data_IF_910484144639
#
_entry.id   IF_910484144639
#
_cell.length_a   1.000
_cell.length_b   1.000
_cell.length_c   1.000
_cell.angle_alpha   90.00
_cell.angle_beta   90.00
_cell.angle_gamma   90.00
#
_symmetry.space_group_name_H-M   'P 1'
#
loop_
_entity.id
_entity.type
_entity.pdbx_description
1 polymer ?
#
# COMPACT_ATOMS: atom_id res chain seq x y z
N UNK A 1 8.70 -7.98 -0.42
CA UNK A 1 9.16 -7.36 -1.75
C UNK A 1 9.32 -6.14 -1.24
N UNK A 2 10.49 -5.44 -2.17
CA UNK A 2 10.95 -4.60 -2.19
C UNK A 2 10.36 -3.64 -2.94
N UNK A 3 10.31 -2.06 -2.74
CA UNK A 3 9.98 -0.83 -3.58
C UNK A 3 11.46 -0.09 -3.78
N UNK A 4 11.64 0.33 -5.02
CA UNK A 4 12.97 0.22 -5.76
C UNK A 4 12.60 2.34 -4.98
N UNK A 5 13.87 2.18 -5.82
CA UNK A 5 14.10 4.03 -5.71
C UNK A 5 13.64 4.41 -6.60
N UNK A 6 12.94 3.80 -7.75
CA UNK A 6 12.59 4.12 -8.76
C UNK A 6 10.57 3.91 -8.51
N UNK A 7 10.24 3.67 -7.62
CA UNK A 7 9.14 3.22 -7.70
C UNK A 7 8.19 1.60 -8.34
N UNK A 8 8.89 1.03 -8.40
CA UNK A 8 9.28 -0.03 -8.85
C UNK A 8 9.20 -1.49 -8.20
N UNK A 9 7.92 -2.26 -7.91
CA UNK A 9 8.31 -3.33 -6.91
C UNK A 9 8.64 -4.62 -7.01
N UNK A 10 9.95 -5.30 -6.88
CA UNK A 10 10.47 -6.76 -6.55
C UNK A 10 11.05 -6.62 -5.92
N UNK A 11 11.84 -7.97 -6.46
CA UNK A 11 12.97 -8.88 -5.35
C UNK A 11 14.55 -9.05 -6.17
N UNK A 12 15.20 -8.90 -5.29
CA UNK A 12 16.77 -9.03 -5.44
C UNK A 12 17.24 -7.29 -5.26
N UNK A 13 18.86 -7.16 -5.45
CA UNK A 13 18.94 -6.01 -5.89
C UNK A 13 18.61 -4.44 -6.40
N UNK A 14 18.34 -5.27 -7.30
CA UNK A 14 17.71 -3.83 -8.03
C UNK A 14 16.39 -3.15 -7.65
N UNK A 15 15.83 -3.71 -6.84
CA UNK A 15 14.80 -3.86 -5.84
C UNK A 15 14.53 -3.05 -5.01
N UNK A 16 15.55 -3.87 -4.07
CA UNK A 16 15.95 -3.81 -2.74
C UNK A 16 17.60 -3.68 -1.95
N UNK A 17 18.02 -3.01 -3.62
CA UNK A 17 19.09 -2.11 -3.35
C UNK A 17 19.49 -0.73 -2.65
N UNK A 18 20.65 0.03 -3.35
CA UNK A 18 20.78 1.57 -2.90
C UNK A 18 19.50 2.03 -2.80
N UNK A 19 18.71 3.30 -2.21
CA UNK A 19 17.80 3.61 -2.38
C UNK A 19 16.58 3.17 -2.65
N UNK A 20 16.49 1.77 -2.02
CA UNK A 20 15.02 1.09 -1.84
C UNK A 20 14.55 2.25 -0.69
N UNK A 21 13.10 1.93 -0.74
CA UNK A 21 12.16 3.17 -0.30
C UNK A 21 10.97 2.36 0.64
N UNK A 22 10.90 1.05 0.45
CA UNK A 22 10.20 0.41 1.47
C UNK A 22 10.55 -1.49 1.15
N UNK A 23 10.21 -2.23 2.11
CA UNK A 23 10.78 -3.36 2.40
C UNK A 23 11.55 -4.03 2.74
N UNK A 24 12.28 -5.25 2.48
CA UNK A 24 13.95 -5.88 3.22
C UNK A 24 14.74 -4.92 2.42
N UNK A 25 15.13 -3.38 2.55
CA UNK A 25 16.33 -3.17 1.32
C UNK A 25 17.60 -3.83 2.41
N UNK A 26 18.43 -3.84 1.61
CA UNK A 26 19.65 -4.05 2.17
C UNK A 26 20.49 -2.85 2.24
N UNK A 27 20.90 -2.79 3.71
CA UNK A 27 21.88 -1.90 4.32
C UNK A 27 20.86 -1.23 4.92
N UNK A 28 19.60 -1.21 4.72
CA UNK A 28 18.80 -0.36 5.82
C UNK A 28 17.41 -1.10 6.04
N UNK A 29 17.70 -1.51 8.16
CA UNK A 29 16.98 -1.88 8.81
C UNK A 29 15.84 -0.71 8.87
N UNK A 30 14.49 -1.12 7.51
CA UNK A 30 13.78 -0.02 7.42
C UNK A 30 12.67 -0.72 8.31
N UNK A 31 12.80 -0.46 10.01
CA UNK A 31 11.52 -0.77 10.81
C UNK A 31 10.11 -0.27 10.43
N UNK A 32 9.96 -1.39 9.32
CA UNK A 32 8.27 -0.99 9.21
C UNK A 32 7.45 -2.07 9.80
N UNK A 33 7.43 -1.34 11.09
CA UNK A 33 6.10 -2.30 12.42
C UNK A 33 5.11 -3.39 11.59
N UNK A 34 5.06 -3.77 10.13
CA UNK A 34 4.13 -4.89 9.80
C UNK A 34 3.98 -6.08 10.29
N UNK A 35 3.74 -6.81 10.48
CA UNK A 35 3.82 -8.39 10.79
C UNK A 35 4.29 -8.90 9.31
N UNK A 36 5.62 -9.27 8.87
CA UNK A 36 6.00 -9.60 7.84
C UNK A 36 5.07 -10.91 7.59
N UNK A 37 4.22 -11.41 8.55
CA UNK A 37 3.64 -12.86 8.26
C UNK A 37 2.04 -12.42 7.74
N UNK A 38 1.78 -11.45 7.64
CA UNK A 38 0.15 -10.71 6.85
C UNK A 38 0.68 -11.16 5.03
N UNK A 39 -0.15 -11.34 4.28
CA UNK A 39 -0.14 -11.50 3.06
C UNK A 39 -0.59 -9.84 2.69
N UNK A 40 -1.07 -9.05 3.56
CA UNK A 40 -1.22 -7.34 2.86
C UNK A 40 -0.18 -6.98 4.34
N UNK A 41 0.79 -6.54 4.28
CA UNK A 41 2.26 -6.21 5.34
C UNK A 41 2.47 -4.85 4.60
N UNK A 42 3.30 -4.08 5.50
CA UNK A 42 3.38 -2.45 5.38
C UNK A 42 4.10 -2.31 4.12
N UNK A 43 5.02 -3.48 3.95
CA UNK A 43 5.99 -3.45 2.58
C UNK A 43 4.82 -3.68 1.07
N UNK A 44 3.96 -4.63 0.98
CA UNK A 44 3.23 -5.38 0.16
C UNK A 44 1.93 -3.86 -0.29
N UNK A 45 1.93 -3.14 0.81
CA UNK A 45 0.88 -2.01 1.06
C UNK A 45 1.71 -1.30 0.45
N UNK A 46 2.76 -0.85 0.78
CA UNK A 46 3.86 0.53 -0.05
C UNK A 46 4.24 0.28 -1.18
N UNK A 47 4.21 -1.15 -1.79
CA UNK A 47 4.59 -1.37 -2.92
C UNK A 47 2.97 -1.15 -3.83
N UNK A 48 1.95 -1.64 -3.42
CA UNK A 48 0.61 -0.95 -3.92
C UNK A 48 0.26 0.17 -4.49
N UNK A 49 0.34 0.91 -3.42
CA UNK A 49 0.09 2.55 -3.22
C UNK A 49 1.36 3.58 -2.77
N UNK A 50 2.24 3.25 -4.04
CA UNK A 50 3.62 3.99 -3.72
C UNK A 50 3.65 5.61 -4.45
N UNK A 51 2.51 5.91 -4.88
CA UNK A 51 2.38 6.87 -5.67
C UNK A 51 1.47 8.29 -4.44
N UNK A 52 1.49 7.69 -2.63
CA UNK A 52 1.17 9.07 -1.87
C UNK A 52 2.12 8.76 -0.79
N UNK A 53 2.07 9.84 -0.16
CA UNK A 53 3.62 10.56 0.83
C UNK A 53 3.67 8.80 1.66
N UNK A 54 4.89 8.32 2.56
CA UNK A 54 4.78 7.71 3.51
C UNK A 54 3.98 7.76 4.40
N UNK A 55 3.75 9.20 5.37
CA UNK A 55 3.02 9.78 6.33
C UNK A 55 1.51 8.81 5.91
N UNK A 56 1.16 9.39 4.83
CA UNK A 56 -0.13 9.42 4.53
C UNK A 56 -0.55 7.90 4.65
N UNK A 57 0.37 7.06 3.46
CA UNK A 57 0.65 5.50 3.33
C UNK A 57 0.45 5.03 5.24
N UNK A 58 1.31 5.57 5.80
CA UNK A 58 1.28 4.05 6.92
C UNK A 58 -0.52 5.01 7.69
N UNK A 59 -0.53 5.78 7.57
CA UNK A 59 -1.83 6.06 8.30
C UNK A 59 -3.65 5.23 7.65
N UNK A 60 -3.35 5.11 6.02
CA UNK A 60 -3.98 4.74 5.54
C UNK A 60 -4.11 3.08 5.63
N UNK A 61 -2.89 2.63 5.81
CA UNK A 61 -2.25 1.02 6.39
C UNK A 61 -2.57 0.61 7.63
N UNK A 62 -2.69 1.51 8.55
CA UNK A 62 -3.16 2.06 10.17
C UNK A 62 -4.67 1.45 10.12
N UNK A 63 -5.31 2.51 9.15
CA UNK A 63 -6.88 2.19 8.86
C UNK A 63 -7.21 1.07 8.43
N UNK A 64 -6.61 0.32 7.64
CA UNK A 64 -7.42 -1.04 7.42
C UNK A 64 -7.10 -1.38 8.16
N UNK A 65 -5.64 -2.01 9.11
CA UNK A 65 -5.42 -2.78 9.81
C UNK A 65 -6.34 -2.58 11.14
N UNK A 66 -7.10 -1.63 11.54
CA UNK A 66 -8.04 -1.31 12.65
C UNK A 66 -9.28 -1.78 12.12
N UNK A 67 -9.63 -2.12 10.87
CA UNK A 67 -10.90 -2.72 10.82
C UNK A 67 -11.07 -4.63 11.25
N UNK A 68 -9.72 -4.69 11.54
CA UNK A 68 -9.38 -6.17 11.45
C UNK A 68 -9.72 -7.30 10.39
N UNK A 69 -10.31 -6.83 8.81
CA UNK A 69 -10.03 -7.60 8.18
C UNK A 69 -8.94 -7.92 6.97
N UNK A 70 -8.36 -9.14 6.84
CA UNK A 70 -8.15 -10.09 6.32
C UNK A 70 -7.67 -10.39 5.46
N UNK A 71 -7.37 -10.45 4.35
CA UNK A 71 -7.54 -11.46 2.87
C UNK A 71 -7.26 -13.18 3.07
N UNK A 72 -8.40 -13.77 2.83
CA UNK A 72 -8.07 -15.46 2.57
C UNK A 72 -7.18 -16.11 2.05
N UNK A 73 -6.60 -15.19 1.11
CA UNK A 73 -5.73 -15.86 -0.10
C UNK A 73 -4.81 -14.42 -0.85
N UNK A 74 -3.87 -14.51 -1.72
CA UNK A 74 -3.59 -13.62 -2.27
C UNK A 74 -3.78 -12.96 -3.56
N UNK A 75 -4.90 -13.49 -3.66
CA UNK A 75 -5.18 -13.13 -4.96
C UNK A 75 -6.74 -12.41 -4.82
N UNK A 76 -7.20 -12.70 -3.25
CA UNK A 76 -8.15 -11.35 -3.11
C UNK A 76 -7.74 -10.53 -2.77
N UNK A 77 -6.21 -10.41 -1.74
CA UNK A 77 -5.53 -9.52 -1.37
C UNK A 77 -5.27 -8.71 -2.91
N UNK A 78 -5.10 -9.58 -3.94
CA UNK A 78 -4.35 -8.37 -5.32
C UNK A 78 -5.98 -8.17 -5.87
N UNK A 79 -7.15 -8.31 -6.00
CA UNK A 79 -8.40 -8.28 -6.45
C UNK A 79 -8.42 -6.84 -5.53
N UNK A 80 -8.66 -7.53 -3.80
CA UNK A 80 -9.04 -5.76 -2.84
C UNK A 80 -8.26 -4.61 -3.28
N UNK A 81 -6.68 -5.03 -3.65
CA UNK A 81 -5.64 -3.82 -3.81
C UNK A 81 -6.03 -3.34 -5.25
N UNK A 82 -6.01 -3.87 -6.43
CA UNK A 82 -6.24 -3.62 -7.54
C UNK A 82 -7.71 -2.77 -8.09
N UNK A 83 -8.84 -3.03 -6.91
CA UNK A 83 -9.76 -1.92 -7.47
C UNK A 83 -9.47 -1.18 -5.95
N UNK A 84 -8.89 -0.85 -5.13
CA UNK A 84 -8.93 -0.10 -4.29
C UNK A 84 -8.00 0.95 -5.34
N UNK A 85 -7.42 0.87 -5.84
CA UNK A 85 -6.07 1.61 -6.71
C UNK A 85 -6.60 2.25 -7.51
N UNK A 86 -7.62 1.45 -8.69
CA UNK A 86 -8.55 2.21 -9.42
C UNK A 86 -9.43 3.22 -8.65
N UNK A 87 -10.41 2.93 -7.94
CA UNK A 87 -11.13 3.53 -7.67
C UNK A 87 -11.16 5.35 -6.85
N UNK A 88 -9.62 5.30 -6.14
CA UNK A 88 -9.42 5.46 -5.34
C UNK A 88 -7.76 6.60 -6.25
N UNK A 89 -7.51 6.63 -7.19
CA UNK A 89 -6.27 6.69 -8.05
C UNK A 89 -5.16 6.32 -6.72
N UNK A 90 -5.01 5.16 -6.73
CA UNK A 90 -3.90 4.73 -5.60
C UNK A 90 -4.35 5.77 -4.49
N UNK A 91 -5.36 5.83 -3.77
CA UNK A 91 -5.27 6.47 -2.51
C UNK A 91 -5.13 7.85 -2.36
N UNK A 92 -4.83 8.72 -3.65
CA UNK A 92 -4.77 10.02 -3.62
C UNK A 92 -6.11 11.03 -3.32
N UNK A 93 -7.48 10.18 -3.56
CA UNK A 93 -8.64 10.33 -3.10
C UNK A 93 -9.13 9.50 -2.80
N UNK A 94 -9.89 9.91 -1.34
CA UNK A 94 -10.42 8.55 -0.77
C UNK A 94 -12.20 9.19 -0.31
N UNK A 95 -12.20 10.86 -1.07
CA UNK A 95 -13.45 11.05 -1.13
C UNK A 95 -14.03 10.52 -2.59
N UNK A 96 -15.43 10.64 -3.00
CA UNK A 96 -15.62 10.06 -4.57
C UNK A 96 -16.25 11.88 -4.94
N UNK A 97 -15.07 11.54 -6.01
CA UNK A 97 -15.30 12.65 -6.89
C UNK A 97 -17.31 12.82 -7.87
N UNK A 98 -17.97 13.29 -7.34
CA UNK A 98 -19.65 13.49 -7.40
C UNK A 98 -19.82 14.16 -8.85
N UNK A 99 -20.20 13.23 -9.64
CA UNK A 99 -21.32 14.01 -10.60
C UNK A 99 -22.13 15.00 -9.47
N UNK A 100 -22.33 16.48 -10.15
CA UNK A 100 -23.20 17.18 -9.22
C UNK A 100 -24.58 16.23 -8.77
N UNK A 101 -24.65 15.72 -7.65
CA UNK A 101 -25.98 15.44 -7.28
C UNK A 101 -25.89 13.45 -6.85
N UNK A 102 -24.70 12.91 -6.62
CA UNK A 102 -24.82 11.71 -6.01
C UNK A 102 -23.72 11.48 -4.65
N UNK A 103 -24.06 11.95 -3.61
CA UNK A 103 -23.37 11.63 -2.36
C UNK A 103 -23.42 10.09 -1.51
N UNK A 104 -23.24 9.21 -1.85
CA UNK A 104 -23.08 8.27 -1.28
C UNK A 104 -22.49 7.96 0.17
N UNK A 105 -21.76 8.87 0.60
CA UNK A 105 -20.93 8.56 1.77
C UNK A 105 -20.54 9.76 2.41
N UNK A 106 -21.81 10.68 2.70
CA UNK A 106 -21.66 11.50 3.78
C UNK A 106 -21.19 11.00 5.07
N UNK A 107 -19.95 11.64 5.55
CA UNK A 107 -19.00 11.59 6.92
C UNK A 107 -20.79 11.94 7.79
#
# INVERSE_FOLDING_TARGET
MCLSKWGYCGKGSDYCGDGCQAGPCTGNNGNNGGNSGDIINSDTFACAFNTIDGATRSNRFNGLQATGWKPSNKDEAAVFLAHVFHESDGLKTVREYCAPGMTFLKQ
#
